data_IF_424441945433
#
_entry.id   IF_424441945433
#
_cell.length_a   1.000
_cell.length_b   1.000
_cell.length_c   1.000
_cell.angle_alpha   90.00
_cell.angle_beta   90.00
_cell.angle_gamma   90.00
#
_symmetry.space_group_name_H-M   'P 1'
#
loop_
_entity.id
_entity.type
_entity.pdbx_description
1 polymer ?
#
# COMPACT_ATOMS: atom_id res chain seq x y z
N UNK A 1 -3.69 -16.29 3.42
CA UNK A 1 -2.48 -15.42 3.67
C UNK A 1 -1.57 -15.37 4.41
N UNK A 2 -0.32 -15.12 3.48
CA UNK A 2 1.08 -15.74 4.06
C UNK A 2 1.95 -14.31 4.48
N UNK A 3 2.54 -14.46 6.00
CA UNK A 3 3.68 -13.23 6.18
C UNK A 3 4.91 -13.61 6.19
N UNK A 4 6.00 -12.88 5.71
CA UNK A 4 7.21 -13.67 6.03
C UNK A 4 7.93 -12.00 6.62
N UNK A 5 8.59 -12.31 7.64
CA UNK A 5 9.36 -11.01 8.69
C UNK A 5 10.71 -11.82 8.82
N UNK A 6 11.10 -11.07 9.55
CA UNK A 6 12.47 -11.34 10.03
C UNK A 6 11.90 -11.64 11.40
N UNK A 7 12.60 -12.71 12.03
CA UNK A 7 12.33 -12.97 13.56
C UNK A 7 12.85 -12.32 14.27
N UNK A 8 12.09 -12.37 15.57
CA UNK A 8 12.60 -11.74 17.03
C UNK A 8 13.72 -12.38 17.61
N UNK A 9 13.94 -13.77 16.90
CA UNK A 9 14.70 -14.82 17.34
C UNK A 9 16.41 -14.70 16.74
N UNK A 10 16.22 -13.27 15.65
CA UNK A 10 17.79 -12.86 15.48
C UNK A 10 18.59 -12.35 16.05
N UNK A 11 19.79 -12.68 15.96
CA UNK A 11 21.01 -12.69 17.00
C UNK A 11 21.96 -10.89 16.15
N UNK A 12 21.88 -9.99 17.01
CA UNK A 12 22.76 -8.97 16.59
C UNK A 12 23.56 -8.58 17.68
N UNK A 13 24.97 -8.51 17.42
CA UNK A 13 26.03 -7.84 18.40
C UNK A 13 26.87 -6.96 17.86
N UNK A 14 27.24 -5.19 18.32
CA UNK A 14 27.60 -4.88 17.52
C UNK A 14 28.87 -4.18 18.72
N UNK A 15 30.04 -4.07 18.41
CA UNK A 15 30.89 -3.77 19.15
C UNK A 15 30.63 -4.88 20.63
N UNK A 16 30.68 -6.03 20.77
CA UNK A 16 30.02 -6.67 21.79
C UNK A 16 28.69 -6.88 22.02
N UNK A 17 28.13 -5.64 22.09
CA UNK A 17 26.64 -5.13 22.87
C UNK A 17 25.61 -6.17 21.81
N UNK A 18 24.39 -6.45 22.24
CA UNK A 18 23.30 -7.23 22.06
C UNK A 18 22.37 -5.85 21.26
N UNK A 19 21.85 -6.30 20.39
CA UNK A 19 20.59 -5.43 20.14
C UNK A 19 19.65 -5.86 19.59
N UNK A 20 18.33 -4.97 19.49
CA UNK A 20 16.96 -6.42 19.70
C UNK A 20 16.40 -5.40 18.55
N UNK A 21 15.99 -6.67 17.27
CA UNK A 21 15.47 -5.83 16.25
C UNK A 21 14.21 -4.85 16.51
N UNK A 22 13.98 -3.92 16.14
CA UNK A 22 12.74 -2.98 15.83
C UNK A 22 12.70 -2.32 17.17
N UNK A 23 13.68 -2.55 17.91
CA UNK A 23 14.18 -1.71 19.27
C UNK A 23 15.22 -0.86 19.15
N UNK A 24 16.29 -1.29 18.78
CA UNK A 24 17.54 -1.16 19.16
C UNK A 24 18.14 -1.32 17.63
N UNK A 25 17.33 -1.50 16.57
CA UNK A 25 17.76 -1.71 15.51
C UNK A 25 17.00 -1.87 14.39
N UNK A 26 17.10 -1.43 13.33
CA UNK A 26 16.24 -2.12 12.03
C UNK A 26 16.96 -2.62 10.76
N UNK A 27 16.49 -3.46 10.25
CA UNK A 27 17.33 -4.15 9.20
C UNK A 27 16.44 -3.45 7.77
N UNK A 28 17.52 -2.69 6.97
CA UNK A 28 17.17 -2.03 6.03
C UNK A 28 16.44 -2.82 4.84
N UNK A 29 16.71 -4.34 4.91
CA UNK A 29 15.94 -5.53 4.15
C UNK A 29 15.27 -6.58 4.83
N UNK A 30 14.37 -7.22 4.20
CA UNK A 30 14.22 -7.92 4.88
C UNK A 30 14.76 -9.30 4.50
N UNK A 31 15.96 -10.07 4.13
CA UNK A 31 16.86 -10.35 3.71
C UNK A 31 17.22 -11.23 4.86
N UNK A 32 17.56 -12.82 5.17
CA UNK A 32 18.36 -13.63 6.44
C UNK A 32 19.59 -12.63 6.02
N UNK A 33 20.29 -12.88 6.91
CA UNK A 33 22.03 -12.22 6.81
C UNK A 33 22.78 -12.93 7.85
N UNK A 34 24.03 -13.76 7.67
CA UNK A 34 24.57 -14.21 8.10
C UNK A 34 26.41 -13.45 8.38
N UNK A 35 26.45 -12.63 9.11
CA UNK A 35 28.18 -11.77 9.47
C UNK A 35 28.62 -11.65 10.36
N UNK A 36 30.17 -11.82 10.23
CA UNK A 36 31.24 -11.96 11.60
C UNK A 36 32.36 -11.41 10.63
N UNK A 37 32.06 -9.40 10.83
CA UNK A 37 32.82 -8.63 10.20
C UNK A 37 33.03 -7.48 11.18
N UNK A 38 34.46 -6.92 10.87
CA UNK A 38 35.21 -6.02 11.51
C UNK A 38 34.52 -4.44 10.90
N UNK A 39 34.48 -4.03 12.33
CA UNK A 39 33.76 -2.80 11.97
C UNK A 39 34.73 -1.69 11.94
N UNK A 40 34.91 -0.58 10.98
CA UNK A 40 35.42 0.49 10.66
C UNK A 40 34.30 1.86 10.49
N UNK A 41 34.34 2.50 11.83
CA UNK A 41 33.91 3.76 11.92
C UNK A 41 34.45 4.97 11.16
N UNK A 42 33.22 5.78 9.97
CA UNK A 42 33.89 6.67 9.08
C UNK A 42 32.69 8.11 9.91
N UNK A 43 33.89 8.93 9.89
CA UNK A 43 33.03 10.19 10.73
C UNK A 43 32.03 11.04 9.63
N UNK A 44 32.26 10.94 7.99
CA UNK A 44 31.30 11.24 6.99
C UNK A 44 31.61 10.53 5.67
N UNK A 45 31.10 11.17 4.94
CA UNK A 45 31.79 10.66 3.27
C UNK A 45 32.78 11.14 2.69
N UNK A 46 33.34 12.00 3.24
CA UNK A 46 34.95 12.59 2.35
C UNK A 46 35.65 11.39 3.70
N UNK A 47 35.69 10.74 4.62
CA UNK A 47 36.23 9.87 5.50
C UNK A 47 35.97 8.75 4.42
N UNK A 48 34.85 8.41 4.29
CA UNK A 48 34.62 6.85 3.41
C UNK A 48 35.62 6.93 2.52
N UNK A 49 36.18 7.84 1.41
CA UNK A 49 36.48 7.78 0.66
C UNK A 49 38.15 7.70 1.16
N UNK A 50 38.26 8.06 2.09
CA UNK A 50 40.46 7.83 2.42
C UNK A 50 40.16 6.27 3.66
N UNK A 51 39.20 5.73 3.84
CA UNK A 51 39.44 4.72 4.87
C UNK A 51 39.40 3.53 4.21
N UNK A 52 40.06 2.50 4.26
CA UNK A 52 39.72 1.11 3.97
C UNK A 52 39.09 0.30 4.07
N UNK A 53 37.83 0.38 3.87
CA UNK A 53 36.43 -0.21 4.01
C UNK A 53 36.08 -1.84 3.31
N UNK A 54 37.28 -2.15 2.76
CA UNK A 54 37.13 -3.49 1.76
C UNK A 54 36.79 -4.47 2.86
N UNK A 55 35.81 -5.18 2.23
CA UNK A 55 35.30 -6.53 3.50
C UNK A 55 34.57 -6.07 4.34
N UNK A 56 34.59 -4.91 5.39
CA UNK A 56 34.50 -4.56 6.27
C UNK A 56 33.19 -4.10 6.72
N UNK A 57 32.39 -4.03 8.00
CA UNK A 57 31.34 -3.39 8.08
C UNK A 57 31.47 -1.65 8.63
N UNK A 58 30.85 -0.99 7.91
CA UNK A 58 31.16 0.61 7.59
C UNK A 58 29.90 0.96 8.61
N UNK A 59 30.76 2.12 10.02
CA UNK A 59 29.60 2.63 10.48
C UNK A 59 29.56 4.21 10.49
N UNK A 60 28.64 4.76 10.42
CA UNK A 60 28.55 6.21 10.00
C UNK A 60 27.55 6.65 10.81
N UNK A 61 27.35 8.09 11.55
CA UNK A 61 26.37 9.05 11.69
C UNK A 61 25.45 9.51 10.57
N UNK A 62 24.08 9.21 10.55
CA UNK A 62 23.23 9.92 9.47
C UNK A 62 22.55 10.93 10.54
N UNK A 63 22.52 11.79 9.25
CA UNK A 63 21.80 13.19 10.23
C UNK A 63 20.79 13.25 9.38
N UNK A 64 19.51 13.91 9.75
CA UNK A 64 18.26 14.37 9.02
C UNK A 64 18.60 15.28 7.56
N UNK A 65 17.86 14.87 6.41
CA UNK A 65 18.16 16.23 5.54
C UNK A 65 17.21 17.41 5.61
N UNK A 66 17.25 18.56 5.91
CA UNK A 66 16.33 19.41 5.87
C UNK A 66 15.11 19.27 4.51
N UNK A 67 13.99 19.44 5.87
CA UNK A 67 13.22 19.09 4.52
C UNK A 67 12.71 20.62 4.25
N UNK A 68 12.21 21.16 2.89
CA UNK A 68 11.59 22.36 2.52
C UNK A 68 9.83 22.02 3.51
N UNK A 69 9.45 23.17 3.78
CA UNK A 69 8.21 22.72 4.17
C UNK A 69 7.37 23.13 3.05
N UNK A 70 7.12 21.29 2.83
CA UNK A 70 6.09 20.85 2.05
C UNK A 70 4.80 21.10 1.87
N UNK A 71 3.68 21.52 1.38
CA UNK A 71 1.78 21.40 1.75
C UNK A 71 1.43 20.56 2.68
N UNK A 72 0.98 21.20 3.40
CA UNK A 72 0.21 20.56 4.77
C UNK A 72 -0.22 18.83 4.77
N UNK A 73 -0.46 18.79 3.62
CA UNK A 73 -0.88 16.97 3.23
C UNK A 73 0.28 15.79 3.39
N UNK A 74 1.43 16.62 2.98
CA UNK A 74 2.67 15.24 3.18
C UNK A 74 3.96 15.05 3.80
N UNK A 75 3.83 15.51 5.16
CA UNK A 75 4.35 15.80 6.31
C UNK A 75 5.08 14.34 6.73
N UNK A 76 4.32 13.29 6.99
CA UNK A 76 4.30 11.84 7.12
C UNK A 76 5.51 11.07 6.33
N UNK A 77 4.57 10.94 5.09
CA UNK A 77 4.46 10.40 3.64
C UNK A 77 6.64 10.97 3.35
N UNK A 78 6.53 11.96 3.34
CA UNK A 78 7.35 12.52 2.51
C UNK A 78 8.73 12.46 3.61
N UNK A 79 8.55 12.78 4.73
CA UNK A 79 9.81 12.63 5.53
C UNK A 79 10.12 11.24 5.88
N UNK A 80 9.43 10.27 5.68
CA UNK A 80 9.71 8.52 5.98
C UNK A 80 10.37 8.46 4.40
N UNK A 81 9.36 8.69 3.34
CA UNK A 81 10.15 8.63 1.42
C UNK A 81 11.61 8.99 1.91
N UNK A 82 11.58 10.31 2.29
CA UNK A 82 13.00 11.10 2.38
C UNK A 82 14.00 10.45 3.15
N UNK A 83 13.90 9.99 4.14
CA UNK A 83 14.87 9.65 5.39
C UNK A 83 15.01 7.70 4.69
N UNK A 84 14.31 7.50 4.10
CA UNK A 84 14.21 6.22 3.52
C UNK A 84 15.37 5.93 2.05
N UNK A 85 15.02 6.87 1.84
CA UNK A 85 15.94 7.35 0.50
C UNK A 85 17.63 7.75 1.02
N UNK A 86 17.18 8.71 1.92
CA UNK A 86 18.73 8.76 2.42
C UNK A 86 19.62 7.41 3.18
N UNK A 87 18.94 6.66 3.48
CA UNK A 87 19.60 5.56 4.22
C UNK A 87 19.86 4.84 3.05
N UNK A 88 18.88 4.59 2.05
CA UNK A 88 19.74 3.85 0.64
C UNK A 88 20.91 4.50 0.02
N UNK A 89 20.86 5.56 -0.11
CA UNK A 89 21.56 6.72 -0.62
C UNK A 89 23.47 6.28 -0.19
N UNK A 90 23.55 6.71 1.70
CA UNK A 90 24.13 5.93 2.34
C UNK A 90 24.70 4.15 2.10
N UNK A 91 24.05 3.95 2.29
CA UNK A 91 24.23 2.09 1.93
C UNK A 91 25.03 2.21 0.53
N UNK A 92 24.25 2.69 -0.55
CA UNK A 92 24.62 2.51 -2.17
C UNK A 92 26.53 2.70 -1.80
N UNK A 93 26.54 4.30 -1.09
CA UNK A 93 27.85 5.11 -1.11
C UNK A 93 29.04 3.69 -0.86
N UNK A 94 28.52 2.97 0.61
CA UNK A 94 29.27 2.19 1.03
C UNK A 94 29.59 1.13 0.48
N UNK A 95 28.39 0.48 -0.46
CA UNK A 95 28.66 -0.43 -1.14
C UNK A 95 29.67 -0.06 -2.36
N UNK A 96 29.71 0.79 -2.69
CA UNK A 96 30.24 1.44 -3.94
C UNK A 96 32.20 1.44 -3.41
N UNK A 97 32.09 1.54 -2.04
CA UNK A 97 33.50 1.78 -1.40
C UNK A 97 33.99 0.50 -1.46
N UNK A 98 33.61 -1.11 -1.23
CA UNK A 98 33.81 -1.88 -1.04
C UNK A 98 33.42 -2.25 0.46
N UNK A 99 32.37 -1.76 0.75
CA UNK A 99 31.90 -2.11 2.41
C UNK A 99 31.17 -3.11 2.34
N UNK A 100 31.10 -4.22 3.05
CA UNK A 100 30.42 -5.39 3.24
C UNK A 100 28.86 -5.80 3.76
N UNK A 101 28.91 -4.55 4.87
CA UNK A 101 27.64 -4.48 5.57
C UNK A 101 27.79 -2.64 5.80
N UNK A 102 26.46 -2.12 6.09
CA UNK A 102 26.80 -0.76 6.81
C UNK A 102 25.69 -0.94 7.95
N UNK A 103 26.54 -0.01 9.08
CA UNK A 103 25.58 0.44 10.50
C UNK A 103 25.20 1.98 10.00
N UNK A 104 24.42 2.22 9.79
CA UNK A 104 23.47 3.70 10.20
C UNK A 104 23.38 4.39 11.14
N UNK A 105 23.76 5.05 11.92
CA UNK A 105 23.79 5.08 13.45
C UNK A 105 22.85 6.28 13.09
N UNK A 106 22.00 6.76 13.87
CA UNK A 106 20.81 8.26 14.06
C UNK A 106 21.91 8.85 14.42
N UNK A 107 21.72 10.33 14.78
CA UNK A 107 22.27 11.52 15.16
C UNK A 107 21.63 11.51 16.80
N UNK A 108 20.73 11.49 17.12
CA UNK A 108 20.11 11.14 18.10
C UNK A 108 19.20 12.61 18.19
N UNK A 109 19.04 13.20 17.16
CA UNK A 109 17.44 13.55 16.72
C UNK A 109 16.39 13.11 16.81
N UNK A 110 15.21 13.83 17.45
CA UNK A 110 13.67 13.52 17.50
C UNK A 110 12.86 13.54 16.16
N UNK A 111 13.47 14.41 15.00
CA UNK A 111 13.46 13.64 13.62
C UNK A 111 13.76 12.14 12.75
N UNK A 112 14.80 12.24 13.74
CA UNK A 112 15.42 10.67 13.16
C UNK A 112 14.75 9.32 14.21
N UNK A 113 14.32 9.60 15.24
CA UNK A 113 13.71 8.53 16.59
C UNK A 113 12.61 8.75 15.81
N UNK A 114 11.83 9.35 15.83
CA UNK A 114 10.32 9.27 15.15
C UNK A 114 10.36 8.57 13.93
N UNK A 115 11.24 8.41 12.64
CA UNK A 115 11.45 8.02 11.66
C UNK A 115 11.82 6.55 11.92
N UNK A 116 13.07 6.51 12.95
CA UNK A 116 12.70 5.11 13.61
C UNK A 116 11.97 4.35 13.80
N UNK A 117 10.78 4.56 14.64
CA UNK A 117 9.82 3.86 15.23
C UNK A 117 9.08 3.53 13.88
N UNK A 118 8.82 4.59 13.28
CA UNK A 118 8.05 4.48 12.10
C UNK A 118 7.81 3.25 10.94
N UNK A 119 9.69 3.19 10.62
CA UNK A 119 10.22 2.35 9.30
C UNK A 119 10.71 0.87 10.77
N UNK A 120 11.00 0.91 11.91
CA UNK A 120 10.79 -0.46 12.59
C UNK A 120 9.53 -1.10 12.33
N UNK A 121 8.10 -0.31 12.83
CA UNK A 121 7.00 -0.78 12.85
C UNK A 121 6.87 -1.30 11.25
N UNK A 122 6.94 -0.78 9.96
CA UNK A 122 6.95 -1.13 8.74
C UNK A 122 7.53 -2.44 8.23
N UNK A 123 8.74 -2.34 8.93
CA UNK A 123 9.90 -3.42 9.10
C UNK A 123 9.66 -4.61 9.78
N UNK A 124 8.68 -4.30 11.04
CA UNK A 124 8.41 -5.50 11.57
C UNK A 124 7.44 -6.40 11.38
N UNK A 125 6.01 -5.77 10.10
CA UNK A 125 5.27 -6.31 9.53
C UNK A 125 5.52 -7.58 8.31
N UNK A 126 6.97 -7.11 7.86
CA UNK A 126 7.52 -8.02 6.66
C UNK A 126 6.24 -7.81 5.67
N UNK A 127 6.52 -9.07 4.57
CA UNK A 127 5.83 -8.79 3.17
C UNK A 127 4.57 -9.90 3.76
N UNK A 128 3.69 -9.85 2.79
CA UNK A 128 2.66 -10.73 2.83
C UNK A 128 2.13 -10.62 1.80
N UNK A 129 1.69 -12.23 1.41
CA UNK A 129 1.30 -13.26 -0.40
C UNK A 129 0.26 -13.53 -0.18
N UNK A 130 -0.68 -14.25 -1.03
CA UNK A 130 -1.67 -14.93 -1.29
C UNK A 130 -0.99 -16.35 -1.22
N UNK A 131 -1.44 -17.22 -0.38
CA UNK A 131 -1.09 -19.15 -0.61
C UNK A 131 -1.83 -19.50 -1.02
N UNK A 132 -1.85 -19.72 -2.33
CA UNK A 132 -2.40 -20.49 -3.39
C UNK A 132 -2.23 -21.87 -2.65
N UNK A 133 -3.39 -22.70 -1.52
CA UNK A 133 -2.88 -24.00 -1.69
C UNK A 133 -2.28 -24.85 -2.37
N UNK A 134 -1.39 -25.10 -2.40
CA UNK A 134 -0.74 -26.33 -3.17
C UNK A 134 0.37 -25.76 -4.75
N UNK A 135 0.24 -24.56 -4.99
CA UNK A 135 1.33 -23.51 -6.09
C UNK A 135 2.37 -23.30 -5.66
N UNK A 136 2.78 -22.90 -6.29
CA UNK A 136 4.22 -21.90 -6.00
C UNK A 136 3.40 -20.34 -5.81
N UNK A 137 4.55 -19.90 -4.81
CA UNK A 137 4.14 -18.78 -4.72
C UNK A 137 3.64 -17.99 -5.85
N UNK A 138 2.50 -17.21 -6.34
CA UNK A 138 1.68 -16.82 -7.37
C UNK A 138 2.85 -15.72 -7.24
N UNK A 139 3.56 -15.22 -8.19
CA UNK A 139 4.15 -14.03 -8.70
C UNK A 139 2.95 -14.01 -9.61
N UNK A 140 1.97 -12.54 -9.74
CA UNK A 140 1.31 -12.64 -10.35
C UNK A 140 1.74 -12.16 -12.03
N UNK A 141 1.49 -13.35 -12.32
CA UNK A 141 2.07 -13.60 -14.27
C UNK A 141 1.38 -12.04 -14.46
N UNK A 142 1.70 -11.24 -15.21
CA UNK A 142 1.39 -10.07 -16.42
C UNK A 142 1.05 -11.08 -17.16
N UNK A 143 -0.46 -10.71 -18.11
CA UNK A 143 -1.07 -11.16 -19.29
C UNK A 143 0.03 -11.57 -19.68
N UNK A 144 -0.43 -12.81 -20.73
CA UNK A 144 0.72 -12.73 -22.00
C UNK A 144 0.23 -11.53 -22.89
N UNK A 145 1.39 -10.76 -23.37
CA UNK A 145 1.32 -9.85 -24.32
C UNK A 145 1.62 -11.01 -25.44
N UNK A 146 0.45 -11.27 -26.59
CA UNK A 146 1.08 -11.76 -27.77
C UNK A 146 2.44 -11.10 -28.11
N UNK A 147 3.68 -11.41 -28.07
CA UNK A 147 4.54 -11.20 -29.30
C UNK A 147 5.32 -12.60 -28.94
N UNK A 148 4.60 -13.31 -29.85
CA UNK A 148 6.22 -14.45 -30.53
C UNK A 148 7.03 -13.69 -31.08
N UNK A 149 8.22 -13.54 -30.76
CA UNK A 149 9.39 -14.04 -30.89
C UNK A 149 10.90 -12.87 -30.58
N UNK A 150 11.33 -14.04 -29.39
CA UNK A 150 12.62 -13.61 -29.37
C UNK A 150 13.18 -14.91 -28.13
N UNK A 151 14.82 -15.77 -28.94
CA UNK A 151 15.25 -16.33 -28.33
C UNK A 151 15.56 -16.29 -26.56
N UNK A 152 15.40 -17.66 -26.34
CA UNK A 152 15.15 -17.17 -24.31
C UNK A 152 17.12 -17.08 -24.14
N UNK A 153 17.12 -16.44 -22.84
CA UNK A 153 17.68 -17.05 -22.11
C UNK A 153 17.21 -16.81 -20.70
N UNK A 154 17.44 -18.24 -19.92
CA UNK A 154 16.58 -18.21 -18.81
C UNK A 154 17.47 -17.52 -17.26
N UNK A 155 17.04 -17.01 -16.49
CA UNK A 155 17.33 -16.84 -15.15
C UNK A 155 16.39 -16.53 -14.19
N UNK A 156 16.21 -17.35 -12.89
CA UNK A 156 15.49 -17.46 -12.06
C UNK A 156 15.66 -15.96 -11.09
N UNK A 157 14.84 -15.21 -11.12
CA UNK A 157 14.61 -13.74 -10.05
C UNK A 157 14.07 -13.63 -8.88
N UNK A 158 14.25 -13.65 -7.77
CA UNK A 158 13.26 -13.62 -6.47
C UNK A 158 12.24 -12.25 -6.40
N UNK A 159 11.07 -12.23 -6.38
CA UNK A 159 10.52 -10.75 -6.61
C UNK A 159 10.12 -10.21 -5.14
N UNK A 160 10.40 -8.83 -5.78
CA UNK A 160 10.13 -8.52 -3.62
C UNK A 160 8.98 -7.53 -3.83
N UNK A 161 8.46 -7.79 -2.90
CA UNK A 161 7.22 -7.09 -2.79
C UNK A 161 7.24 -5.92 -2.21
N UNK A 162 7.31 -4.33 -3.02
CA UNK A 162 7.16 -3.40 -2.37
C UNK A 162 7.06 -2.34 -3.05
N UNK A 163 5.81 -1.33 -2.82
CA UNK A 163 5.22 -0.78 -3.72
C UNK A 163 5.90 0.69 -3.43
N UNK A 164 6.05 1.36 -5.11
CA UNK A 164 7.20 2.54 -5.32
C UNK A 164 7.38 2.37 -6.65
N UNK A 165 7.07 2.51 -7.82
CA UNK A 165 8.01 2.77 -9.47
C UNK A 165 9.03 3.28 -9.09
N UNK A 166 9.67 2.79 -9.78
CA UNK A 166 11.13 3.43 -10.50
C UNK A 166 11.79 2.60 -11.32
N UNK A 167 12.11 2.98 -12.35
CA UNK A 167 12.53 2.70 -13.85
C UNK A 167 13.40 1.79 -13.06
N UNK A 168 14.03 0.39 -13.74
CA UNK A 168 14.71 -0.28 -13.88
C UNK A 168 16.38 0.56 -13.81
N UNK A 169 17.16 0.25 -12.60
CA UNK A 169 18.56 0.40 -12.93
C UNK A 169 19.15 -0.90 -12.49
N UNK A 170 20.56 -0.97 -13.37
CA UNK A 170 21.09 -2.43 -12.85
C UNK A 170 21.27 -2.88 -11.53
N UNK A 171 21.45 -4.27 -11.21
CA UNK A 171 22.22 -4.70 -10.17
C UNK A 171 23.25 -4.11 -9.33
N UNK A 172 22.51 -3.11 -8.80
CA UNK A 172 23.29 -2.42 -8.06
C UNK A 172 23.22 -3.69 -6.01
N UNK A 173 24.93 -4.14 -5.93
CA UNK A 173 24.84 -5.43 -4.78
C UNK A 173 24.51 -4.71 -3.73
N UNK A 174 23.60 -4.47 -3.59
CA UNK A 174 22.52 -4.71 -2.14
C UNK A 174 23.50 -5.06 -0.91
N UNK A 175 24.25 -4.72 -0.05
CA UNK A 175 25.13 -5.34 1.19
C UNK A 175 24.46 -5.35 2.23
N UNK A 176 24.46 -6.00 3.38
CA UNK A 176 23.09 -5.71 4.37
C UNK A 176 23.45 -4.73 4.92
N UNK A 177 22.38 -4.08 5.54
CA UNK A 177 22.21 -2.79 6.09
C UNK A 177 21.40 -3.11 7.33
N UNK A 178 21.98 -2.29 8.68
CA UNK A 178 21.24 -2.20 9.80
C UNK A 178 21.27 -0.96 10.14
N UNK A 179 19.94 -0.03 10.25
CA UNK A 179 19.89 1.56 11.09
C UNK A 179 19.48 1.19 12.34
N UNK A 180 20.56 1.97 13.36
CA UNK A 180 20.63 2.06 14.92
C UNK A 180 20.32 3.19 15.44
N UNK A 181 20.02 3.09 16.93
CA UNK A 181 19.93 4.28 17.43
C UNK A 181 20.97 4.60 18.21
N UNK A 182 21.78 5.71 18.47
CA UNK A 182 22.94 6.07 19.00
C UNK A 182 23.33 5.92 19.44
N UNK A 183 22.42 5.30 20.90
CA UNK A 183 23.19 4.86 21.82
C UNK A 183 24.34 3.72 21.79
N UNK A 184 24.34 3.24 20.52
CA UNK A 184 25.30 2.25 19.90
C UNK A 184 26.99 3.14 19.47
N UNK A 185 26.85 4.12 19.21
CA UNK A 185 27.97 4.72 18.70
C UNK A 185 29.53 4.53 19.73
N UNK A 186 29.39 4.29 20.85
CA UNK A 186 30.90 4.27 21.65
C UNK A 186 31.05 2.60 21.48
N UNK A 187 30.08 1.59 21.67
CA UNK A 187 30.44 0.37 20.83
C UNK A 187 31.04 -0.01 19.86
N UNK A 188 30.87 0.53 18.86
CA UNK A 188 31.29 0.98 17.29
C UNK A 188 32.52 1.50 16.65
N UNK A 189 33.08 2.33 18.05
CA UNK A 189 34.21 3.34 17.65
C UNK A 189 35.50 2.13 18.77
N UNK A 190 34.44 1.57 19.80
CA UNK A 190 35.66 0.56 20.19
C UNK A 190 36.62 -0.36 19.77
N UNK A 191 38.01 -0.60 19.97
CA UNK A 191 38.79 -1.24 19.13
C UNK A 191 38.66 -2.60 19.32
N UNK A 192 38.82 -2.61 17.75
CA UNK A 192 38.42 -4.36 17.55
C UNK A 192 36.83 -4.33 17.54
N UNK A 193 36.09 -3.44 17.22
CA UNK A 193 34.68 -3.89 17.01
C UNK A 193 34.15 -4.79 16.23
N UNK A 194 33.20 -5.63 16.27
CA UNK A 194 33.02 -6.57 15.10
C UNK A 194 31.15 -6.07 15.00
N UNK A 195 30.66 -6.78 13.98
CA UNK A 195 29.58 -6.74 13.79
C UNK A 195 29.05 -8.61 13.51
N UNK A 196 28.52 -9.00 14.75
CA UNK A 196 28.41 -10.09 14.63
C UNK A 196 26.13 -10.34 14.36
N UNK A 197 26.30 -10.93 13.25
CA UNK A 197 24.64 -10.86 13.26
C UNK A 197 24.17 -12.04 12.58
N UNK A 198 23.15 -13.05 12.78
CA UNK A 198 22.67 -13.79 12.59
C UNK A 198 21.09 -13.49 12.51
N UNK A 199 20.61 -12.79 11.71
CA UNK A 199 19.32 -12.38 10.85
C UNK A 199 18.59 -13.86 10.50
N UNK A 200 17.62 -14.05 10.87
CA UNK A 200 16.84 -15.04 10.18
C UNK A 200 15.06 -14.70 9.87
N UNK A 201 14.12 -15.28 9.22
CA UNK A 201 13.39 -15.08 8.88
C UNK A 201 12.13 -15.87 9.28
N UNK A 202 11.08 -15.50 9.53
CA UNK A 202 10.21 -16.43 9.59
C UNK A 202 8.40 -16.30 8.91
N UNK A 203 8.08 -17.58 9.01
CA UNK A 203 6.81 -17.52 8.07
C UNK A 203 5.18 -17.66 9.06
N UNK A 204 4.51 -17.33 8.52
CA UNK A 204 2.90 -17.21 9.88
C UNK A 204 1.71 -17.61 8.73
N UNK A 205 1.07 -18.02 8.42
CA UNK A 205 0.18 -18.32 7.45
C UNK A 205 -1.31 -17.27 8.68
N UNK A 206 -2.19 -16.88 7.65
CA UNK A 206 -3.40 -16.18 8.52
C UNK A 206 -4.51 -16.67 7.63
N UNK A 207 -5.44 -16.78 8.11
CA UNK A 207 -6.75 -17.13 7.34
C UNK A 207 -7.48 -15.39 6.99
N UNK A 208 -7.26 -14.88 5.52
CA UNK A 208 -7.97 -13.74 5.34
C UNK A 208 -9.07 -14.40 4.68
N UNK A 209 -10.46 -13.55 4.66
CA UNK A 209 -11.63 -13.17 3.59
C UNK A 209 -12.00 -11.96 2.70
N UNK A 210 -13.03 -12.37 2.00
CA UNK A 210 -14.07 -11.48 1.34
C UNK A 210 -15.49 -11.90 1.57
N UNK A 211 -15.99 -10.67 2.00
CA UNK A 211 -17.45 -10.99 2.23
C UNK A 211 -18.23 -10.84 1.27
N UNK A 212 -19.22 -11.45 0.63
CA UNK A 212 -19.67 -11.65 -0.74
C UNK A 212 -21.10 -11.49 -0.22
N UNK A 213 -21.97 -10.78 -0.86
CA UNK A 213 -23.50 -10.49 -0.94
C UNK A 213 -24.08 -10.05 -2.18
N UNK A 214 -25.29 -10.78 -2.80
CA UNK A 214 -26.13 -10.29 -3.46
C UNK A 214 -27.57 -10.16 -3.43
N UNK A 215 -28.37 -9.17 -3.94
CA UNK A 215 -29.11 -8.51 -4.06
C UNK A 215 -29.68 -9.30 -5.50
N UNK A 216 -30.72 -10.08 -5.90
CA UNK A 216 -30.80 -9.86 -7.06
C UNK A 216 -32.36 -9.00 -7.69
N UNK A 217 -31.31 -8.90 -9.57
CA UNK A 217 -32.53 -8.30 -9.53
C UNK A 217 -33.67 -9.04 -10.22
N UNK A 218 -34.37 -7.74 -11.03
CA UNK A 218 -35.94 -7.94 -11.48
C UNK A 218 -36.59 -8.56 -12.55
N UNK A 219 -35.60 -8.41 -13.61
CA UNK A 219 -35.49 -8.33 -14.72
C UNK A 219 -34.73 -10.10 -15.22
N UNK A 220 -35.81 -11.03 -15.09
CA UNK A 220 -34.55 -12.13 -15.83
C UNK A 220 -33.67 -12.22 -16.81
N UNK A 221 -33.58 -11.29 -17.73
CA UNK A 221 -32.76 -11.01 -18.94
C UNK A 221 -31.72 -10.58 -18.42
N UNK A 222 -31.80 -9.55 -17.13
CA UNK A 222 -30.37 -9.19 -17.02
C UNK A 222 -29.75 -9.91 -15.49
N UNK A 223 -29.88 -11.39 -15.52
CA UNK A 223 -29.84 -11.67 -13.98
C UNK A 223 -28.19 -11.87 -13.98
N UNK A 224 -27.61 -12.05 -15.40
CA UNK A 224 -26.53 -12.33 -15.45
C UNK A 224 -25.67 -10.87 -15.45
N UNK A 225 -25.96 -9.75 -15.57
CA UNK A 225 -25.28 -8.51 -15.67
C UNK A 225 -25.31 -7.77 -13.70
N UNK A 226 -24.39 -8.41 -13.47
CA UNK A 226 -24.09 -7.47 -11.88
C UNK A 226 -23.33 -6.24 -11.83
N UNK A 227 -24.03 -5.27 -11.03
CA UNK A 227 -23.59 -4.08 -10.91
C UNK A 227 -22.84 -4.50 -9.13
N UNK A 228 -21.74 -4.03 -9.48
CA UNK A 228 -20.47 -4.37 -7.97
C UNK A 228 -20.23 -3.17 -7.10
N UNK A 229 -20.72 -2.76 -5.82
CA UNK A 229 -19.79 -2.50 -5.00
C UNK A 229 -18.99 -3.44 -4.14
N UNK A 230 -18.12 -1.89 -4.02
CA UNK A 230 -16.57 -2.73 -3.07
C UNK A 230 -16.11 -1.82 -2.21
N UNK A 231 -15.33 -2.49 -1.75
CA UNK A 231 -14.36 -1.41 -0.25
C UNK A 231 -13.85 -2.77 0.35
N UNK A 232 -12.73 -2.24 1.15
CA UNK A 232 -12.40 -3.55 1.86
C UNK A 232 -12.79 -3.24 3.35
N UNK A 233 -12.73 -4.44 4.65
CA UNK A 233 -13.45 -4.18 5.64
C UNK A 233 -11.88 -4.30 6.91
N UNK A 234 -10.55 -4.53 6.49
CA UNK A 234 -9.57 -4.83 7.21
C UNK A 234 -8.85 -3.49 7.25
N UNK A 235 -8.29 -2.59 8.53
CA UNK A 235 -7.32 -1.94 8.61
C UNK A 235 -6.39 -2.08 9.38
N UNK A 236 -5.36 -1.08 10.07
CA UNK A 236 -3.67 -1.85 10.57
C UNK A 236 -4.28 -2.46 12.02
N UNK A 237 -5.27 -2.15 12.66
CA UNK A 237 -5.83 -3.10 14.24
C UNK A 237 -4.39 -2.46 15.18
N UNK A 238 -4.06 -3.28 16.16
CA UNK A 238 -2.74 -3.00 16.88
C UNK A 238 -1.78 -2.60 16.54
N UNK A 239 -1.01 -1.47 16.76
CA UNK A 239 0.57 -0.84 15.82
C UNK A 239 1.23 -0.66 17.43
N UNK A 240 2.41 0.59 16.65
CA UNK A 240 2.40 1.21 18.00
C UNK A 240 1.93 2.35 18.36
N UNK A 241 2.62 2.64 20.05
CA UNK A 241 2.20 3.51 20.11
C UNK A 241 2.21 4.89 19.73
N UNK A 242 1.09 5.76 19.83
CA UNK A 242 0.99 7.39 19.41
C UNK A 242 0.15 8.05 20.37
N UNK A 243 0.80 8.68 21.12
CA UNK A 243 -0.04 9.98 22.10
C UNK A 243 -0.69 8.73 23.33
N UNK A 244 -0.22 6.98 23.70
CA UNK A 244 -0.66 6.63 24.41
C UNK A 244 -1.87 5.61 23.97
N UNK A 245 -2.09 5.78 22.57
CA UNK A 245 -2.92 4.95 21.78
C UNK A 245 -2.67 3.94 20.92
N UNK A 246 -2.69 2.50 20.79
CA UNK A 246 -1.83 1.43 20.12
C UNK A 246 -2.72 0.71 19.10
N UNK A 247 -4.12 1.29 19.12
CA UNK A 247 -5.43 0.53 18.20
C UNK A 247 -5.76 1.69 16.84
N UNK A 248 -5.59 0.85 15.64
CA UNK A 248 -5.29 2.20 14.96
C UNK A 248 -6.63 1.76 14.24
N UNK A 249 -7.78 2.43 14.26
CA UNK A 249 -9.06 1.80 14.67
C UNK A 249 -10.03 1.86 12.92
N UNK A 250 -9.28 2.69 12.15
CA UNK A 250 -9.58 3.15 10.46
C UNK A 250 -11.33 2.92 10.09
N UNK A 251 -11.13 4.34 11.39
CA UNK A 251 -13.26 4.26 10.98
C UNK A 251 -13.70 5.10 9.31
N UNK A 252 -12.74 6.17 8.77
CA UNK A 252 -12.94 6.45 7.51
C UNK A 252 -11.97 5.42 6.42
N UNK A 253 -11.14 4.80 7.08
CA UNK A 253 -10.23 3.85 6.18
C UNK A 253 -10.39 2.60 6.86
N UNK A 254 -11.23 1.76 6.53
CA UNK A 254 -12.66 2.00 5.65
C UNK A 254 -13.89 1.20 6.02
N UNK A 255 -14.03 1.55 7.28
CA UNK A 255 -15.36 0.63 7.98
C UNK A 255 -16.12 2.13 7.00
N UNK A 256 -16.20 2.91 6.86
CA UNK A 256 -17.19 4.11 6.63
C UNK A 256 -17.65 3.90 5.40
N UNK A 257 -17.07 3.15 4.33
CA UNK A 257 -17.13 2.64 3.18
C UNK A 257 -18.41 1.11 3.39
N UNK A 258 -17.67 0.70 4.76
CA UNK A 258 -18.16 -0.92 5.08
C UNK A 258 -19.43 -0.71 5.38
N UNK A 259 -20.31 0.39 6.32
CA UNK A 259 -21.66 0.83 6.56
C UNK A 259 -22.39 1.11 5.94
N UNK A 260 -21.55 2.20 4.42
CA UNK A 260 -22.18 2.75 3.62
C UNK A 260 -22.99 1.62 2.37
N UNK A 261 -22.01 0.60 2.43
CA UNK A 261 -22.04 -0.49 1.40
C UNK A 261 -23.57 -1.58 2.12
N UNK A 262 -23.43 -1.20 3.43
CA UNK A 262 -25.00 -2.23 4.57
C UNK A 262 -26.26 -1.25 3.89
N UNK A 263 -25.98 0.08 3.61
CA UNK A 263 -27.07 1.10 3.66
C UNK A 263 -27.76 0.81 2.20
N UNK A 264 -26.67 0.44 1.07
CA UNK A 264 -26.73 0.52 -0.18
C UNK A 264 -27.53 -0.82 -0.15
N UNK A 265 -27.04 -1.87 0.21
CA UNK A 265 -27.64 -3.31 -0.14
C UNK A 265 -28.90 -2.94 0.68
N UNK A 266 -29.83 -2.40 1.74
CA UNK A 266 -31.05 -2.58 2.37
C UNK A 266 -31.64 -1.56 1.42
N UNK A 267 -30.96 -0.81 1.12
CA UNK A 267 -32.38 0.30 -0.35
C UNK A 267 -31.99 -0.59 -1.55
N UNK A 268 -31.17 -1.46 -1.77
CA UNK A 268 -31.71 -2.36 -2.67
C UNK A 268 -32.66 -3.20 -2.34
N UNK A 269 -32.55 -3.93 -1.42
CA UNK A 269 -33.55 -5.40 -0.74
C UNK A 269 -35.09 -4.32 -0.74
N UNK A 270 -35.17 -2.91 -0.37
CA UNK A 270 -35.97 -2.31 -0.47
C UNK A 270 -37.00 -1.94 -1.79
N UNK A 271 -35.87 -1.86 -2.74
CA UNK A 271 -36.15 -1.26 -3.90
C UNK A 271 -35.55 -2.03 -4.86
N UNK A 272 -36.01 -3.10 -5.39
CA UNK A 272 -34.91 -3.98 -6.16
C UNK A 272 -34.96 -3.43 -7.51
N UNK A 273 -33.50 -3.58 -8.25
CA UNK A 273 -33.27 -3.13 -9.38
C UNK A 273 -33.62 -4.42 -10.76
N UNK A 274 -33.61 -3.65 -12.03
CA UNK A 274 -33.61 -4.51 -12.99
C UNK A 274 -32.23 -5.84 -13.06
N UNK A 275 -30.78 -4.63 -12.75
CA UNK A 275 -29.68 -5.73 -12.97
C UNK A 275 -29.44 -6.57 -11.28
N UNK A 276 -29.02 -7.54 -10.86
CA UNK A 276 -28.52 -7.92 -9.70
C UNK A 276 -27.68 -7.06 -9.00
N UNK A 277 -27.65 -6.56 -7.76
CA UNK A 277 -26.45 -6.00 -6.75
C UNK A 277 -25.42 -7.07 -6.62
N UNK A 278 -24.20 -6.81 -6.54
CA UNK A 278 -22.82 -7.99 -5.76
C UNK A 278 -22.36 -7.05 -4.97
N UNK A 279 -22.40 -7.54 -3.74
CA UNK A 279 -21.27 -6.90 -2.78
C UNK A 279 -20.25 -7.38 -2.32
N UNK A 280 -18.98 -6.92 -2.78
CA UNK A 280 -17.91 -7.61 -1.93
C UNK A 280 -17.27 -6.34 -0.62
N UNK A 281 -16.86 -6.98 0.29
CA UNK A 281 -15.94 -6.32 0.91
C UNK A 281 -14.77 -7.08 1.17
N UNK A 282 -13.49 -6.38 0.53
CA UNK A 282 -12.37 -7.12 0.38
C UNK A 282 -11.83 -7.22 1.86
N UNK A 283 -10.75 -8.52 1.99
CA UNK A 283 -9.90 -8.30 3.20
C UNK A 283 -8.44 -8.09 2.48
N UNK A 284 -7.48 -7.93 3.68
CA UNK A 284 -6.11 -7.54 3.63
C UNK A 284 -5.91 -7.01 2.04
N UNK A 285 -6.32 -5.61 2.54
CA UNK A 285 -6.28 -4.18 1.30
C UNK A 285 -5.26 -3.72 1.75
N UNK A 286 -4.76 -3.51 2.99
CA UNK A 286 -4.05 -3.12 4.03
C UNK A 286 -2.67 -3.52 3.79
N UNK A 287 -2.51 -4.86 3.30
CA UNK A 287 -1.37 -5.99 2.51
C UNK A 287 -1.01 -5.90 1.47
N UNK A 288 -1.88 -4.85 0.41
CA UNK A 288 -1.59 -4.47 -1.31
C UNK A 288 -2.82 -5.31 -1.89
N UNK A 289 -3.69 -4.81 -1.73
CA UNK A 289 -4.86 -4.91 -2.37
C UNK A 289 -5.14 -6.45 -2.76
N UNK A 290 -5.25 -7.42 -1.77
CA UNK A 290 -5.36 -9.18 -1.07
C UNK A 290 -5.75 -9.76 -1.50
N UNK A 291 -7.01 -8.86 -1.16
CA UNK A 291 -8.35 -9.55 -1.36
C UNK A 291 -9.29 -9.38 -2.52
N UNK A 292 -9.26 -8.23 -2.96
CA UNK A 292 -9.29 -8.26 -4.18
C UNK A 292 -8.60 -8.58 -5.36
N UNK A 293 -7.47 -8.21 -5.45
CA UNK A 293 -6.87 -9.18 -6.30
C UNK A 293 -7.00 -10.87 -6.54
N UNK A 294 -7.23 -11.32 -5.56
CA UNK A 294 -7.39 -12.77 -5.16
C UNK A 294 -9.00 -12.98 -5.65
N UNK A 295 -10.28 -11.91 -5.38
CA UNK A 295 -11.43 -12.21 -5.84
C UNK A 295 -11.60 -12.07 -7.52
N UNK A 296 -10.80 -10.98 -7.97
CA UNK A 296 -10.74 -10.93 -9.11
C UNK A 296 -10.33 -12.33 -9.92
N UNK A 297 -8.97 -13.06 -9.50
CA UNK A 297 -8.55 -14.18 -9.68
C UNK A 297 -9.85 -16.01 -9.88
N UNK A 298 -10.50 -15.35 -8.38
CA UNK A 298 -11.70 -16.43 -8.37
C UNK A 298 -13.13 -16.14 -7.76
N UNK A 299 -13.55 -14.97 -8.40
CA UNK A 299 -14.63 -14.18 -8.75
C UNK A 299 -15.84 -15.52 -8.39
N UNK A 300 -17.02 -15.24 -8.11
CA UNK A 300 -17.83 -16.03 -7.91
C UNK A 300 -19.00 -16.12 -8.93
N UNK A 301 -18.79 -14.98 -10.01
CA UNK A 301 -19.10 -14.54 -11.09
C UNK A 301 -18.53 -14.77 -12.43
N UNK A 302 -18.67 -15.18 -13.63
CA UNK A 302 -17.46 -14.55 -14.50
C UNK A 302 -17.36 -13.09 -14.79
N UNK A 303 -15.89 -12.55 -14.82
CA UNK A 303 -15.87 -11.17 -15.09
C UNK A 303 -16.91 -10.26 -16.41
N UNK A 304 -17.33 -11.39 -17.22
CA UNK A 304 -18.15 -10.76 -18.19
C UNK A 304 -19.34 -10.32 -17.94
N UNK A 305 -19.74 -10.70 -16.75
CA UNK A 305 -20.94 -10.67 -16.03
C UNK A 305 -20.92 -9.52 -15.00
N UNK A 306 -19.75 -9.03 -15.00
CA UNK A 306 -19.63 -7.88 -13.83
C UNK A 306 -20.07 -6.79 -15.06
N UNK A 307 -20.93 -5.98 -14.93
CA UNK A 307 -21.07 -4.42 -15.60
C UNK A 307 -20.33 -3.22 -15.16
N UNK A 308 -20.19 -3.10 -14.09
CA UNK A 308 -19.65 -2.34 -13.38
C UNK A 308 -19.13 -2.42 -12.17
N UNK A 309 -17.96 -1.58 -11.71
CA UNK A 309 -17.30 -1.76 -10.01
C UNK A 309 -17.36 -0.23 -9.57
N UNK A 310 -18.26 -0.14 -8.71
CA UNK A 310 -18.57 0.84 -7.69
C UNK A 310 -17.81 0.83 -6.51
N UNK A 311 -16.20 1.14 -6.25
CA UNK A 311 -15.09 1.05 -5.39
C UNK A 311 -15.71 2.36 -4.40
N UNK A 312 -15.43 2.09 -3.08
CA UNK A 312 -15.26 3.30 -2.16
C UNK A 312 -14.30 2.82 -1.03
N UNK A 313 -13.39 4.09 -1.13
CA UNK A 313 -12.48 4.65 -0.05
C UNK A 313 -12.45 5.70 0.53
N UNK A 314 -12.47 5.81 1.84
CA UNK A 314 -12.48 6.76 2.79
C UNK A 314 -13.93 7.72 2.16
N UNK A 315 -14.28 7.53 2.91
CA UNK A 315 -16.14 8.49 2.58
C UNK A 315 -16.21 9.49 3.34
N UNK A 316 -15.95 9.51 4.71
CA UNK A 316 -16.69 10.38 5.71
C UNK A 316 -16.05 11.82 6.13
N UNK A 317 -14.61 12.21 5.55
CA UNK A 317 -13.89 13.24 6.33
C UNK A 317 -13.99 14.26 5.28
N UNK A 318 -12.96 15.48 5.50
CA UNK A 318 -12.56 16.50 4.90
C UNK A 318 -13.51 17.42 4.35
N UNK A 319 -13.10 18.79 3.23
CA UNK A 319 -14.23 19.07 3.53
C UNK A 319 -15.68 18.78 2.68
N UNK A 320 -17.19 19.41 3.35
CA UNK A 320 -17.99 18.47 3.81
C UNK A 320 -19.09 18.22 2.41
N UNK A 321 -18.45 19.70 1.37
CA UNK A 321 -18.56 19.60 0.14
C UNK A 321 -17.86 19.50 -1.13
N UNK A 322 -16.68 18.97 -0.87
CA UNK A 322 -15.68 18.34 -1.86
C UNK A 322 -15.58 16.90 -1.92
N UNK A 323 -15.41 16.29 -3.05
CA UNK A 323 -14.91 14.75 -2.87
C UNK A 323 -14.21 14.95 -4.08
N UNK A 324 -13.92 13.26 -4.52
CA UNK A 324 -13.10 12.91 -5.74
C UNK A 324 -13.53 11.49 -6.42
N UNK A 325 -13.85 11.31 -7.40
CA UNK A 325 -14.15 10.16 -8.48
C UNK A 325 -12.37 10.11 -9.26
N UNK A 326 -12.44 8.69 -8.76
CA UNK A 326 -11.05 8.57 -9.39
C UNK A 326 -11.11 7.25 -10.62
N UNK A 327 -10.53 7.25 -11.17
CA UNK A 327 -10.85 6.82 -12.33
C UNK A 327 -11.66 7.15 -13.69
N UNK A 328 -11.95 8.92 -13.47
CA UNK A 328 -12.55 9.56 -14.00
C UNK A 328 -11.87 10.30 -15.29
N UNK A 329 -10.40 10.24 -15.00
CA UNK A 329 -9.45 11.60 -15.84
C UNK A 329 -8.60 10.34 -16.63
N UNK A 330 -8.39 10.69 -17.99
CA UNK A 330 -7.56 9.51 -18.91
C UNK A 330 -5.65 9.98 -17.81
N UNK A 331 -5.40 8.96 -18.17
CA UNK A 331 -5.01 7.84 -18.43
C UNK A 331 -6.06 6.47 -17.72
N UNK A 332 -6.74 7.31 -16.69
CA UNK A 332 -7.25 6.17 -15.45
C UNK A 332 -8.54 5.67 -16.19
N UNK A 333 -9.03 6.44 -16.64
CA UNK A 333 -10.77 6.27 -16.82
C UNK A 333 -10.39 5.33 -18.07
N UNK A 334 -11.33 3.87 -17.70
CA UNK A 334 -11.40 2.53 -18.51
C UNK A 334 -12.79 2.22 -19.30
N UNK A 335 -13.56 3.24 -18.33
CA UNK A 335 -15.36 3.29 -19.05
C UNK A 335 -15.82 4.72 -19.60
N UNK A 336 -16.05 5.38 -20.26
CA UNK A 336 -16.86 7.13 -20.68
C UNK A 336 -18.22 7.19 -19.37
N UNK A 337 -19.36 5.83 -20.06
CA UNK A 337 -20.15 5.35 -19.81
C UNK A 337 -20.50 5.45 -18.31
N UNK A 338 -19.73 4.83 -17.64
CA UNK A 338 -19.41 4.83 -15.92
C UNK A 338 -19.44 5.96 -15.57
N UNK A 339 -18.38 6.95 -16.08
CA UNK A 339 -17.93 7.95 -15.45
C UNK A 339 -19.06 8.61 -15.65
N UNK A 340 -20.01 9.16 -17.11
CA UNK A 340 -20.77 10.11 -17.18
C UNK A 340 -22.09 10.00 -16.46
N UNK A 341 -22.45 8.66 -15.59
CA UNK A 341 -23.33 8.18 -14.92
C UNK A 341 -22.98 9.14 -13.19
N UNK A 342 -21.94 8.20 -13.03
CA UNK A 342 -21.54 9.13 -11.79
C UNK A 342 -21.56 10.67 -11.87
N UNK A 343 -21.48 10.95 -13.12
CA UNK A 343 -21.46 12.69 -12.76
C UNK A 343 -22.59 12.65 -12.82
N UNK A 344 -23.23 12.61 -13.72
CA UNK A 344 -25.07 12.97 -13.56
C UNK A 344 -25.50 12.36 -12.45
N UNK A 345 -24.99 11.17 -11.36
CA UNK A 345 -25.78 11.27 -9.96
C UNK A 345 -25.43 12.57 -9.04
N UNK A 346 -23.88 12.66 -9.23
CA UNK A 346 -23.30 13.92 -8.74
C UNK A 346 -24.04 15.15 -8.81
N UNK A 347 -24.33 15.25 -10.28
CA UNK A 347 -24.79 16.99 -10.66
C UNK A 347 -26.19 16.92 -10.00
N UNK A 348 -26.90 15.32 -10.31
CA UNK A 348 -28.66 15.58 -10.15
C UNK A 348 -29.07 15.63 -8.36
N UNK A 349 -28.17 14.74 -7.54
CA UNK A 349 -28.34 14.43 -6.13
C UNK A 349 -27.26 15.49 -5.54
N UNK A 350 -26.19 14.84 -5.43
CA UNK A 350 -25.37 15.39 -4.28
C UNK A 350 -24.30 16.68 -4.51
N UNK A 351 -24.13 17.02 -5.63
CA UNK A 351 -23.65 18.49 -6.00
C UNK A 351 -22.28 18.30 -5.45
N UNK A 352 -21.39 17.86 -5.08
CA UNK A 352 -19.92 17.70 -4.40
C UNK A 352 -19.04 18.65 -5.58
N UNK A 353 -18.21 19.07 -5.02
CA UNK A 353 -17.14 19.89 -6.13
C UNK A 353 -16.63 18.51 -6.13
N UNK A 354 -15.82 18.17 -7.72
CA UNK A 354 -14.76 16.94 -7.41
C UNK A 354 -13.65 17.69 -7.48
N UNK A 355 -12.99 17.07 -6.75
CA UNK A 355 -10.64 17.41 -7.20
C UNK A 355 -10.51 16.26 -7.94
N UNK A 356 -10.03 16.70 -9.28
CA UNK A 356 -9.69 15.92 -10.58
C UNK A 356 -8.27 15.86 -10.28
N UNK A 357 -7.30 17.03 -9.41
CA UNK A 357 -5.41 16.72 -9.04
C UNK A 357 -5.12 15.63 -8.66
N UNK A 358 -5.63 14.55 -7.74
CA UNK A 358 -5.79 13.29 -7.14
C UNK A 358 -5.78 11.41 -8.66
N UNK A 359 -6.41 12.17 -9.23
CA UNK A 359 -6.90 11.23 -10.69
C UNK A 359 -5.91 11.82 -11.58
N UNK A 360 -4.39 12.69 -11.13
CA UNK A 360 -3.49 12.25 -12.78
C UNK A 360 -2.50 11.69 -12.09
N UNK A 361 -1.88 11.30 -13.15
CA UNK A 361 -0.67 10.34 -13.03
C UNK A 361 0.37 11.20 -12.54
N UNK A 362 0.75 12.22 -12.93
CA UNK A 362 1.58 13.14 -11.99
C UNK A 362 1.09 13.24 -10.51
N UNK A 363 0.38 12.96 -9.25
CA UNK A 363 -0.37 13.24 -8.37
C UNK A 363 0.86 11.92 -7.85
N UNK A 364 1.77 13.31 -6.60
CA UNK A 364 2.55 12.21 -6.23
C UNK A 364 2.28 10.95 -5.38
N UNK A 365 1.40 11.14 -4.76
CA UNK A 365 0.76 9.72 -4.16
C UNK A 365 0.42 9.02 -4.78
N UNK A 366 0.10 8.87 -5.95
CA UNK A 366 -0.33 8.08 -7.33
C UNK A 366 -1.74 7.13 -6.50
N UNK A 367 -3.24 8.24 -6.63
CA UNK A 367 -3.97 7.21 -5.47
C UNK A 367 -4.32 6.64 -5.99
N UNK A 368 -5.03 6.68 -7.80
CA UNK A 368 -5.84 5.85 -8.41
C UNK A 368 -5.04 4.16 -8.41
N UNK A 369 -3.76 4.06 -7.77
CA UNK A 369 -3.23 2.84 -7.38
C UNK A 369 -3.66 1.95 -6.53
N UNK A 370 -4.08 2.59 -5.42
CA UNK A 370 -3.85 2.77 -4.17
C UNK A 370 -5.28 1.45 -3.15
N UNK A 371 -6.23 1.43 -4.09
CA UNK A 371 -7.50 0.43 -3.93
C UNK A 371 -7.91 -0.19 -4.30
N UNK A 372 -8.74 -0.84 -3.73
CA UNK A 372 -9.71 -2.44 -4.55
C UNK A 372 -10.53 -2.16 -5.95
N UNK A 373 -10.77 -1.23 -6.46
CA UNK A 373 -11.24 -0.80 -7.83
C UNK A 373 -9.74 -1.35 -9.21
N UNK A 374 -8.85 -1.31 -8.63
CA UNK A 374 -7.47 -1.47 -9.53
C UNK A 374 -7.21 -3.02 -10.05
N UNK A 375 -7.57 -4.09 -9.42
CA UNK A 375 -7.65 -5.29 -9.63
C UNK A 375 -8.86 -5.28 -10.76
N UNK A 376 -9.66 -4.88 -10.21
CA UNK A 376 -10.76 -5.05 -11.75
C UNK A 376 -10.55 -4.45 -12.88
N UNK A 377 -10.22 -2.99 -13.07
CA UNK A 377 -9.64 -2.13 -13.65
C UNK A 377 -8.70 -2.95 -14.87
N UNK A 378 -7.73 -3.55 -14.60
CA UNK A 378 -6.89 -4.70 -14.71
C UNK A 378 -7.17 -5.60 -15.21
N UNK A 379 -7.92 -6.05 -14.65
CA UNK A 379 -9.06 -7.36 -15.80
C UNK A 379 -9.90 -6.70 -16.77
N UNK A 380 -9.88 -5.31 -17.32
CA UNK A 380 -10.93 -5.06 -18.33
C UNK A 380 -12.19 -5.10 -17.90
N UNK A 381 -12.58 -4.53 -16.37
CA UNK A 381 -14.11 -3.85 -16.06
C UNK A 381 -13.99 -2.53 -15.54
N UNK A 382 -15.55 -2.23 -16.09
CA UNK A 382 -15.80 -0.69 -16.17
C UNK A 382 -15.45 -0.50 -14.37
N UNK A 383 -14.47 0.68 -13.81
CA UNK A 383 -14.15 0.59 -12.42
C UNK A 383 -13.90 1.52 -12.02
N UNK A 384 -14.52 2.27 -11.57
CA UNK A 384 -14.45 3.75 -10.43
C UNK A 384 -14.38 3.45 -8.77
N UNK A 385 -13.58 4.62 -8.51
CA UNK A 385 -13.52 4.63 -7.00
C UNK A 385 -14.16 6.17 -6.22
N UNK A 386 -14.75 6.36 -5.84
CA UNK A 386 -15.35 7.22 -4.92
C UNK A 386 -14.75 7.33 -3.35
N UNK A 387 -14.50 8.94 -3.33
CA UNK A 387 -13.32 9.04 -1.99
C UNK A 387 -13.80 10.42 -1.53
N UNK A 388 -13.00 10.56 -0.37
CA UNK A 388 -12.77 12.32 0.18
C UNK A 388 -11.49 12.10 0.48
N UNK A 389 -10.38 11.70 0.01
CA UNK A 389 -9.10 11.63 -0.02
C UNK A 389 -8.55 11.60 1.27
N UNK A 390 -7.10 11.69 1.21
CA UNK A 390 -6.18 11.76 2.49
C UNK A 390 -6.69 12.58 3.43
N UNK A 391 -6.61 12.40 4.70
CA UNK A 391 -6.99 13.50 5.71
C UNK A 391 -5.80 13.67 6.90
N UNK A 392 -5.50 13.92 7.83
CA UNK A 392 -4.20 14.35 8.78
C UNK A 392 -4.49 13.13 9.84
N UNK A 393 -5.70 12.35 9.99
CA UNK A 393 -5.49 11.10 10.74
C UNK A 393 -5.18 9.65 10.08
N UNK A 394 -5.55 9.89 8.89
CA UNK A 394 -5.10 8.95 8.22
C UNK A 394 -4.05 7.53 8.61
N UNK A 395 -4.32 6.26 8.53
CA UNK A 395 -2.91 5.45 9.32
C UNK A 395 -2.75 6.24 10.77
N UNK A 396 -3.50 6.48 11.73
CA UNK A 396 -3.10 7.00 13.24
C UNK A 396 -3.66 6.25 13.69
N UNK A 397 -4.34 6.14 14.89
CA UNK A 397 -5.15 5.74 16.12
C UNK A 397 -6.32 6.92 15.84
N UNK A 398 -6.05 8.33 15.78
CA UNK A 398 -7.04 9.18 15.47
C UNK A 398 -7.95 9.15 14.35
N UNK A 399 -7.98 8.03 13.27
CA UNK A 399 -8.99 7.24 12.77
C UNK A 399 -10.20 6.86 12.73
N UNK A 400 -11.08 7.96 14.02
CA UNK A 400 -12.13 7.30 15.14
C UNK A 400 -13.09 7.61 14.77
N UNK A 401 -14.53 6.93 14.89
CA UNK A 401 -15.63 7.11 14.88
C UNK A 401 -16.44 8.66 15.35
N UNK A 402 -16.04 8.91 16.13
CA UNK A 402 -15.92 10.31 16.76
C UNK A 402 -15.70 11.33 16.08
N UNK A 403 -14.53 11.15 14.84
CA UNK A 403 -14.22 11.77 13.74
C UNK A 403 -15.14 12.15 11.97
N UNK A 404 -16.07 11.04 12.17
CA UNK A 404 -16.80 10.82 10.82
C UNK A 404 -17.76 12.13 10.60
N UNK A 405 -17.34 12.74 9.64
CA UNK A 405 -18.99 13.58 9.20
C UNK A 405 -19.82 12.62 8.69
N UNK A 406 -21.15 12.62 9.64
CA UNK A 406 -21.85 11.78 9.21
C UNK A 406 -23.17 12.24 8.48
N UNK A 407 -23.36 13.65 7.85
CA UNK A 407 -24.08 14.07 6.97
C UNK A 407 -23.16 13.89 5.31
N UNK A 408 -21.73 14.32 5.58
CA UNK A 408 -21.22 14.02 4.68
C UNK A 408 -20.78 12.27 3.91
N UNK A 409 -20.90 11.68 4.81
CA UNK A 409 -20.62 10.18 4.81
C UNK A 409 -22.44 9.47 4.61
N UNK A 410 -23.39 9.90 4.84
CA UNK A 410 -24.67 9.80 4.28
C UNK A 410 -24.48 10.17 2.52
N UNK A 411 -24.31 11.51 2.41
CA UNK A 411 -24.63 12.20 1.07
C UNK A 411 -23.44 10.96 0.17
N UNK A 412 -22.57 11.14 0.67
CA UNK A 412 -21.63 9.81 -0.58
C UNK A 412 -22.19 8.27 -0.77
N UNK A 413 -22.76 8.40 0.35
CA UNK A 413 -23.30 6.90 0.39
C UNK A 413 -24.93 7.22 -0.85
N UNK A 414 -25.61 8.04 -0.96
CA UNK A 414 -26.20 9.02 -1.46
C UNK A 414 -25.52 8.70 -3.00
N UNK A 415 -24.49 9.12 -3.22
CA UNK A 415 -23.67 9.07 -4.52
C UNK A 415 -23.37 7.96 -5.16
N UNK A 416 -23.06 7.26 -4.56
CA UNK A 416 -22.74 5.74 -4.86
C UNK A 416 -23.99 5.01 -5.23
N UNK A 417 -24.88 4.94 -4.12
CA UNK A 417 -25.99 4.35 -4.56
C UNK A 417 -26.99 4.98 -5.66
N UNK A 418 -27.33 5.89 -6.32
CA UNK A 418 -27.54 6.64 -7.34
C UNK A 418 -26.70 6.28 -8.56
N UNK A 419 -25.52 6.24 -8.39
CA UNK A 419 -24.98 5.71 -9.52
C UNK A 419 -25.14 4.19 -9.80
N UNK A 420 -24.86 3.40 -8.89
CA UNK A 420 -25.31 2.14 -9.13
C UNK A 420 -26.76 2.16 -9.62
N UNK A 421 -27.62 3.14 -9.00
CA UNK A 421 -29.10 2.33 -9.35
C UNK A 421 -28.98 2.77 -10.96
N UNK A 422 -28.55 3.57 -10.93
CA UNK A 422 -28.39 4.81 -13.19
C UNK A 422 -28.22 3.83 -13.38
N UNK A 423 -26.90 2.34 -13.67
CA UNK A 423 -26.05 1.56 -14.32
C UNK A 423 -27.25 0.79 -14.02
N UNK A 424 -27.89 0.24 -12.73
CA UNK A 424 -28.64 -1.46 -12.97
C UNK A 424 -30.24 -1.08 -13.52
N UNK A 425 -30.13 -0.21 -14.08
CA UNK A 425 -31.67 0.83 -14.76
C UNK A 425 -31.43 0.70 -15.74
N UNK A 426 -30.01 1.02 -16.02
CA UNK A 426 -29.91 1.69 -17.74
C UNK A 426 -30.14 0.60 -18.56
N UNK A 427 -30.96 0.83 -19.91
CA UNK A 427 -30.88 -0.34 -21.17
C UNK A 427 -29.86 -0.77 -21.65
N UNK A 428 -28.74 -0.32 -21.73
CA UNK A 428 -27.15 -0.70 -21.95
C UNK A 428 -26.16 -0.62 -20.68
N UNK A 429 -25.57 -1.51 -20.42
CA UNK A 429 -24.53 -1.62 -20.13
C UNK A 429 -23.18 -0.84 -20.21
N UNK A 430 -22.51 -0.42 -19.57
CA UNK A 430 -21.38 0.61 -19.66
C UNK A 430 -19.85 -0.29 -20.52
N UNK A 431 -19.45 -0.01 -20.77
CA UNK A 431 -18.53 -0.56 -22.09
C UNK A 431 -16.72 -0.26 -21.67
N UNK A 432 -15.82 -0.97 -21.64
CA UNK A 432 -14.49 -0.60 -21.20
C UNK A 432 -14.34 0.14 -22.18
N UNK A 433 -13.30 1.35 -22.80
CA UNK A 433 -12.40 1.90 -23.86
C UNK A 433 -11.59 0.98 -24.53
N UNK A 434 -12.20 0.89 -25.54
CA UNK A 434 -11.41 -0.08 -26.94
C UNK A 434 -9.97 0.27 -26.55
N UNK A 435 -9.14 -0.80 -26.40
CA UNK A 435 -7.73 -0.68 -26.67
C UNK A 435 -6.98 0.23 -25.26
N UNK A 436 -8.15 -0.26 -24.03
CA UNK A 436 -7.41 0.55 -22.58
C UNK A 436 -6.21 -0.58 -22.48
N UNK A 437 -5.23 0.33 -21.68
CA UNK A 437 -4.11 0.27 -20.88
C UNK A 437 -4.13 1.11 -19.85
N UNK A 438 -3.79 0.38 -18.57
CA UNK A 438 -3.50 0.71 -17.56
C UNK A 438 -1.59 1.28 -17.29
N UNK A 439 -1.50 2.45 -17.56
CA UNK A 439 0.17 2.37 -17.81
C UNK A 439 0.33 3.03 -15.84
N UNK A 440 0.99 2.06 -15.49
CA UNK A 440 2.25 2.42 -14.51
C UNK A 440 3.13 1.21 -14.42
#
# INVERSE_FOLDING_TARGET
MRRTRLSMSSEILLGGRALQLWRDAVALSNQPVSADLPIVYVADSAALERTDVKGKAVAMVVTPIPTQPAAQFTIRGNFQATTAAMLRQHVARIAQAGGAAAILISDGSSALDEAFVATATVSSRGSYAIDSAGGAAGTFARPPTQNQNAPGTGRAGGGAAGGGGGRGRGNATTIPALWVRNAVLESVRSPNAKLVASIVSETFYYPSGNVIGVVKGTDPRLAHEYVLYSGHQDHDGTRYVVNGDSIWNGADDNASVSVAMLAIARAFVAHPAPRPILFVWHGAEERGLLGSRWYVNHSTVPHSEIVAVLNGDMIGRNDPDSAALLGAQPPHRNSVALVDDALRANSELTHFKLDTVWDRPSHPEGWYFRSDHLPYARAGIPAIEFSTLLHPDYHTPRDEPSRIDIPKLARMTRWMYATGWIVATAAQRPDVISGFKLER
#
